data_IF_163560695982
#
_entry.id   IF_163560695982
#
_cell.length_a   1.000
_cell.length_b   1.000
_cell.length_c   1.000
_cell.angle_alpha   90.00
_cell.angle_beta   90.00
_cell.angle_gamma   90.00
#
_symmetry.space_group_name_H-M   'P 1'
#
loop_
_entity.id
_entity.type
_entity.pdbx_description
1 polymer ?
#
# COMPACT_ATOMS: atom_id res chain seq x y z
N UNK A 1 -5.82 -5.65 14.40
CA UNK A 1 -6.71 -4.69 13.36
C UNK A 1 -7.90 -4.16 14.03
N UNK A 2 -7.83 -3.21 13.49
CA UNK A 2 -8.74 -2.01 14.05
C UNK A 2 -9.66 -1.52 12.38
N UNK A 3 -10.60 -1.93 12.63
CA UNK A 3 -11.77 -1.98 11.13
C UNK A 3 -11.23 -2.51 9.89
N UNK A 4 -11.40 -2.70 9.23
CA UNK A 4 -11.34 -3.35 7.45
C UNK A 4 -9.91 -2.86 7.35
N UNK A 5 -9.70 -3.94 6.40
CA UNK A 5 -8.81 -3.63 5.54
C UNK A 5 -8.81 -3.14 4.48
N UNK A 6 -8.13 -2.36 3.88
CA UNK A 6 -7.97 -1.28 2.72
C UNK A 6 -7.33 -1.78 1.81
N UNK A 7 -7.45 -1.87 0.47
CA UNK A 7 -6.85 -2.22 -0.77
C UNK A 7 -6.90 -1.76 -2.12
N UNK A 8 -5.98 -1.41 -2.41
CA UNK A 8 -5.85 -0.92 -3.73
C UNK A 8 -4.87 -1.65 -4.36
N UNK A 9 -5.83 -2.39 -5.70
CA UNK A 9 -5.34 -2.83 -6.63
C UNK A 9 -4.69 -2.45 -7.97
N UNK A 10 -3.55 -2.13 -8.02
CA UNK A 10 -2.84 -1.52 -8.90
C UNK A 10 -1.83 -2.26 -9.79
N UNK A 11 -2.44 -1.70 -11.49
CA UNK A 11 -1.23 -2.25 -12.41
C UNK A 11 -0.02 -1.20 -12.55
N UNK A 12 1.25 -1.55 -12.22
CA UNK A 12 2.82 -0.92 -12.15
C UNK A 12 3.18 -0.53 -14.02
N UNK A 13 2.23 0.93 -14.06
CA UNK A 13 2.40 1.66 -15.45
C UNK A 13 4.09 2.03 -15.87
N UNK A 14 4.45 2.01 -17.30
CA UNK A 14 5.30 2.60 -17.62
C UNK A 14 6.04 4.18 -16.66
N UNK A 15 5.31 4.92 -16.74
CA UNK A 15 5.52 5.77 -15.56
C UNK A 15 6.16 5.47 -14.57
N UNK A 16 5.66 4.00 -14.02
CA UNK A 16 6.35 4.02 -12.50
C UNK A 16 7.54 3.26 -12.52
N UNK A 17 7.74 3.01 -13.64
CA UNK A 17 9.51 2.34 -13.98
C UNK A 17 10.50 3.69 -13.48
N UNK A 18 11.60 3.32 -12.71
CA UNK A 18 12.53 4.57 -12.83
C UNK A 18 13.84 3.76 -12.70
N UNK A 19 14.35 2.94 -12.48
CA UNK A 19 15.39 2.08 -13.20
C UNK A 19 15.91 1.56 -14.50
N UNK A 20 16.74 1.04 -15.24
CA UNK A 20 16.93 0.81 -16.26
C UNK A 20 16.31 -1.06 -16.07
N UNK A 21 15.62 -1.61 -17.15
CA UNK A 21 14.88 -2.65 -16.89
C UNK A 21 13.24 -2.55 -16.54
N UNK A 22 12.74 -1.42 -16.28
CA UNK A 22 11.12 -1.40 -15.84
C UNK A 22 11.43 -1.51 -14.12
N UNK A 23 12.52 -1.53 -13.66
CA UNK A 23 12.45 -1.82 -12.05
C UNK A 23 11.71 -0.84 -11.24
N UNK A 24 10.64 -0.87 -10.76
CA UNK A 24 9.98 0.24 -9.69
C UNK A 24 10.61 0.43 -8.43
N UNK A 25 11.01 1.92 -8.24
CA UNK A 25 11.52 1.97 -6.64
C UNK A 25 10.62 2.21 -5.20
N UNK A 26 11.67 1.74 -4.53
CA UNK A 26 10.90 1.50 -3.25
C UNK A 26 9.89 2.40 -2.87
N UNK A 27 10.67 4.08 -3.21
CA UNK A 27 9.74 5.57 -3.38
C UNK A 27 8.62 5.17 -4.12
N UNK A 28 7.94 4.68 -5.07
CA UNK A 28 6.94 4.27 -5.56
C UNK A 28 5.99 3.61 -4.65
N UNK A 29 6.31 2.30 -4.11
CA UNK A 29 5.56 1.95 -3.27
C UNK A 29 5.31 2.33 -1.55
N UNK A 30 5.93 2.79 -1.29
CA UNK A 30 5.82 4.12 -0.36
C UNK A 30 4.34 4.93 -0.58
N UNK A 31 4.83 5.31 -1.28
CA UNK A 31 4.22 6.44 -2.12
C UNK A 31 2.60 6.21 -2.63
N UNK A 32 2.19 4.89 -2.88
CA UNK A 32 1.13 3.68 -2.91
C UNK A 32 0.02 3.76 -1.52
N UNK A 33 1.37 3.53 -0.83
CA UNK A 33 1.10 2.98 0.93
C UNK A 33 0.65 4.50 1.58
N UNK A 34 1.25 5.64 0.85
CA UNK A 34 0.45 6.71 1.50
C UNK A 34 -1.07 6.71 1.24
N UNK A 35 -1.20 6.24 0.25
CA UNK A 35 -2.57 6.77 -0.62
C UNK A 35 -3.76 5.55 0.35
N UNK A 36 -3.25 4.62 0.61
CA UNK A 36 -3.97 3.35 1.36
C UNK A 36 -4.42 3.74 2.86
N UNK A 37 -3.02 4.87 3.71
CA UNK A 37 -2.91 5.07 5.01
C UNK A 37 -4.55 6.09 4.94
N UNK A 38 -4.11 7.37 4.29
CA UNK A 38 -5.32 8.26 3.54
C UNK A 38 -6.37 8.00 3.86
N UNK A 39 -6.97 6.65 3.08
CA UNK A 39 -8.11 6.08 3.33
C UNK A 39 -8.80 5.34 4.36
N UNK A 40 -7.87 4.78 4.97
CA UNK A 40 -7.67 4.42 6.01
C UNK A 40 -8.30 5.28 7.51
N UNK A 41 -7.59 6.88 7.17
CA UNK A 41 -8.03 8.04 8.16
C UNK A 41 -8.99 8.75 7.68
N UNK A 42 -9.71 8.34 6.79
CA UNK A 42 -11.06 9.11 6.18
C UNK A 42 -12.28 7.82 6.40
N UNK A 43 -11.85 6.93 6.87
CA UNK A 43 -12.97 5.94 7.09
C UNK A 43 -13.07 5.89 8.73
N UNK A 44 -11.67 5.98 9.82
CA UNK A 44 -11.31 5.99 11.14
C UNK A 44 -11.76 7.59 11.59
N UNK A 45 -11.61 8.89 11.18
CA UNK A 45 -12.43 9.72 11.93
C UNK A 45 -12.65 11.06 10.63
N UNK A 46 -12.26 10.53 9.39
CA UNK A 46 -13.14 11.55 8.96
C UNK A 46 -12.17 12.65 7.71
N UNK A 47 -10.93 12.75 8.16
CA UNK A 47 -10.23 13.34 7.55
C UNK A 47 -8.82 12.47 7.00
N UNK A 48 -8.38 13.54 5.63
CA UNK A 48 -7.08 12.25 5.27
C UNK A 48 -5.82 12.64 6.26
N UNK A 49 -5.76 13.27 7.18
CA UNK A 49 -4.70 13.13 8.13
C UNK A 49 -2.97 13.79 7.75
N UNK A 50 -2.00 13.95 8.64
CA UNK A 50 -0.78 13.80 8.08
C UNK A 50 -0.15 12.62 8.48
N UNK A 51 0.89 11.47 7.42
CA UNK A 51 1.60 11.01 7.71
C UNK A 51 3.26 11.47 8.27
N UNK A 52 3.14 10.74 9.48
CA UNK A 52 4.57 10.97 10.25
C UNK A 52 5.74 10.42 9.89
N UNK A 53 5.19 9.64 9.33
CA UNK A 53 6.75 8.92 8.91
C UNK A 53 6.50 7.35 9.47
N UNK A 54 7.20 6.37 8.76
CA UNK A 54 7.72 4.63 9.53
C UNK A 54 8.58 4.66 10.34
N UNK A 55 8.17 4.13 10.66
CA UNK A 55 8.75 2.92 11.87
C UNK A 55 9.58 1.80 11.62
N UNK A 56 9.56 1.14 10.34
CA UNK A 56 10.68 0.39 9.80
C UNK A 56 9.81 0.52 8.12
N UNK A 57 10.42 0.11 7.00
CA UNK A 57 10.01 -0.25 6.19
C UNK A 57 11.10 -1.32 5.71
N UNK A 58 10.52 -2.81 4.88
CA UNK A 58 11.09 -3.43 4.36
C UNK A 58 11.01 -3.81 3.42
N UNK A 59 11.92 -4.27 1.71
CA UNK A 59 11.63 -4.67 0.45
C UNK A 59 12.05 -5.81 0.53
N UNK A 60 11.25 -6.89 0.00
CA UNK A 60 11.54 -8.30 0.30
C UNK A 60 11.53 -8.98 -1.35
N UNK A 61 10.82 -8.19 -2.18
CA UNK A 61 11.18 -9.13 -3.56
C UNK A 61 11.19 -7.48 -4.63
N UNK A 62 11.60 -7.37 -5.89
CA UNK A 62 11.41 -6.35 -6.67
C UNK A 62 10.12 -6.38 -7.67
N UNK A 63 9.84 -5.11 -7.69
CA UNK A 63 8.48 -4.85 -8.44
C UNK A 63 8.93 -4.48 -9.94
N UNK A 64 8.42 -4.40 -10.86
CA UNK A 64 8.56 -3.94 -12.11
C UNK A 64 7.48 -3.61 -12.73
N UNK A 65 7.56 -2.62 -14.04
CA UNK A 65 6.35 -2.36 -14.92
C UNK A 65 5.79 -3.52 -15.46
N UNK A 66 4.57 -3.08 -15.04
CA UNK A 66 3.44 -4.14 -15.87
C UNK A 66 3.52 -5.27 -14.59
N UNK A 67 3.74 -5.30 -13.68
CA UNK A 67 3.44 -6.09 -12.55
C UNK A 67 1.83 -5.64 -12.27
N UNK A 68 1.09 -6.73 -11.47
CA UNK A 68 -0.12 -6.20 -10.84
C UNK A 68 -0.20 -6.25 -9.48
N UNK A 69 -0.23 -4.73 -9.05
CA UNK A 69 0.01 -5.07 -7.25
C UNK A 69 -1.09 -4.56 -6.65
N UNK A 70 -1.37 -5.38 -5.32
CA UNK A 70 -2.12 -4.94 -3.90
C UNK A 70 -1.25 -4.54 -3.42
N UNK A 71 -1.92 -3.34 -2.80
CA UNK A 71 -1.22 -2.67 -1.55
C UNK A 71 -2.24 -2.48 -0.31
N UNK A 72 -1.15 -3.15 0.48
CA UNK A 72 -3.27 -3.43 1.78
C UNK A 72 -1.95 -2.57 2.78
N UNK A 73 -3.17 -2.18 3.62
CA UNK A 73 -3.05 -1.24 5.15
C UNK A 73 -4.10 -1.59 5.92
N UNK A 74 -3.88 -1.74 7.27
CA UNK A 74 -5.07 -1.81 8.37
C UNK A 74 -4.35 -1.28 9.79
N UNK A 75 -5.08 -0.81 10.13
CA UNK A 75 -5.14 -0.03 11.90
C UNK A 75 -4.41 -0.85 12.66
N UNK A 76 -3.52 -1.03 13.31
CA UNK A 76 -2.84 -1.75 14.50
C UNK A 76 -3.09 -1.35 15.89
N UNK A 77 -3.09 0.68 15.85
CA UNK A 77 -3.34 0.80 17.10
C UNK A 77 -4.25 2.47 16.95
N UNK A 78 -5.11 2.90 17.80
CA UNK A 78 -5.49 4.42 18.01
C UNK A 78 -4.95 4.70 18.69
N UNK A 79 -4.38 5.95 18.49
CA UNK A 79 -4.06 6.48 19.95
C UNK A 79 -4.75 7.94 20.40
N UNK A 80 -4.49 8.74 20.86
CA UNK A 80 -5.38 10.24 21.10
C UNK A 80 -5.57 10.98 19.83
N UNK A 81 -4.21 11.14 18.99
CA UNK A 81 -3.91 12.19 18.07
C UNK A 81 -3.22 11.24 17.55
N UNK A 82 -2.96 10.14 17.35
CA UNK A 82 -2.08 8.88 16.19
C UNK A 82 -2.78 7.78 16.09
N UNK A 83 -2.13 7.05 14.88
CA UNK A 83 -2.46 5.67 14.59
C UNK A 83 -1.63 4.95 13.63
N UNK A 84 -1.31 3.83 14.77
CA UNK A 84 -0.16 3.32 13.66
C UNK A 84 -0.70 2.36 12.90
N UNK A 85 -0.67 2.29 11.59
CA UNK A 85 -0.84 1.27 10.60
C UNK A 85 0.42 0.14 9.80
N UNK A 86 -0.25 -0.76 9.97
CA UNK A 86 0.65 -1.44 8.79
C UNK A 86 0.15 -1.83 7.40
N UNK A 87 1.21 -1.89 6.61
CA UNK A 87 0.91 -2.06 5.36
C UNK A 87 1.57 -3.17 4.57
N UNK A 88 1.45 -3.66 3.52
CA UNK A 88 2.06 -4.81 2.86
C UNK A 88 1.89 -4.25 1.00
N UNK A 89 2.91 -4.78 0.60
CA UNK A 89 2.86 -4.81 -1.27
C UNK A 89 3.09 -6.19 -1.76
N UNK A 90 1.91 -6.98 -2.27
CA UNK A 90 1.59 -8.14 -2.85
C UNK A 90 1.75 -7.72 -4.57
N UNK A 91 2.53 -8.77 -4.63
CA UNK A 91 2.41 -8.94 -6.52
C UNK A 91 1.30 -10.03 -6.98
N UNK A 92 0.32 -9.91 -7.66
CA UNK A 92 -0.90 -11.27 -7.85
C UNK A 92 -0.28 -11.80 -9.14
N UNK A 93 0.32 -10.61 -9.94
CA UNK A 93 0.67 -11.22 -11.31
C UNK A 93 1.58 -10.20 -12.35
N UNK A 94 2.28 -11.31 -13.03
CA UNK A 94 3.55 -10.52 -13.37
C UNK A 94 3.39 -11.00 -14.92
N UNK A 95 4.49 -10.67 -15.74
CA UNK A 95 4.94 -10.79 -17.13
C UNK A 95 6.18 -12.01 -16.71
N UNK A 96 6.27 -13.15 -17.69
CA UNK A 96 6.50 -14.10 -17.81
C UNK A 96 7.99 -14.29 -18.01
N UNK A 97 8.31 -13.17 -19.20
CA UNK A 97 9.50 -12.46 -19.99
C UNK A 97 10.03 -11.35 -19.88
N UNK A 98 10.92 -11.30 -19.32
CA UNK A 98 11.17 -9.45 -18.71
C UNK A 98 12.76 -9.26 -19.52
N UNK A 99 13.35 -10.08 -20.10
CA UNK A 99 14.17 -9.82 -20.57
C UNK A 99 14.39 -10.13 -22.16
N UNK A 100 13.41 -10.59 -22.62
CA UNK A 100 13.24 -10.59 -23.96
C UNK A 100 13.20 -9.65 -24.66
N UNK A 101 14.46 -8.78 -25.35
CA UNK A 101 14.29 -7.31 -25.69
C UNK A 101 13.85 -7.77 -27.38
N UNK A 102 14.07 -8.51 -28.00
CA UNK A 102 13.01 -9.59 -29.21
C UNK A 102 11.97 -8.98 -29.32
N UNK A 103 11.23 -7.91 -29.44
CA UNK A 103 10.00 -7.23 -29.22
C UNK A 103 9.23 -8.18 -30.42
N UNK A 104 9.74 -9.35 -30.97
CA UNK A 104 8.85 -10.23 -32.56
C UNK A 104 8.05 -11.15 -32.03
N UNK A 105 8.59 -11.76 -30.37
CA UNK A 105 8.11 -12.77 -30.61
C UNK A 105 6.63 -13.00 -29.59
N UNK A 106 6.14 -13.67 -29.41
CA UNK A 106 4.35 -13.96 -28.61
C UNK A 106 4.93 -13.83 -27.41
N UNK A 107 6.32 -14.47 -26.84
CA UNK A 107 6.75 -14.30 -25.15
C UNK A 107 6.26 -13.32 -24.44
N UNK A 108 6.96 -11.47 -25.10
CA UNK A 108 7.14 -10.34 -24.31
C UNK A 108 5.16 -9.99 -24.07
N UNK A 109 4.74 -10.82 -24.08
CA UNK A 109 3.03 -10.95 -24.09
C UNK A 109 2.46 -11.55 -22.92
N UNK A 110 3.38 -12.64 -22.92
CA UNK A 110 2.86 -13.66 -22.05
C UNK A 110 3.17 -13.22 -20.62
N UNK A 111 1.93 -13.37 -19.58
CA UNK A 111 1.56 -12.68 -17.91
C UNK A 111 1.04 -14.35 -17.56
N UNK A 112 1.46 -14.02 -16.15
CA UNK A 112 0.96 -15.03 -15.23
C UNK A 112 0.25 -14.61 -13.89
N UNK A 113 -0.99 -15.34 -13.59
CA UNK A 113 -0.82 -15.06 -11.93
C UNK A 113 0.20 -15.51 -10.96
N UNK A 114 0.21 -14.62 -9.90
CA UNK A 114 1.54 -15.36 -9.44
C UNK A 114 1.13 -15.97 -7.92
N UNK A 115 0.75 -17.57 -7.73
CA UNK A 115 0.02 -18.20 -7.16
C UNK A 115 0.79 -19.26 -6.08
N UNK A 116 1.12 -18.65 -5.03
CA UNK A 116 0.81 -18.19 -3.96
C UNK A 116 0.89 -16.53 -4.68
N UNK A 117 0.14 -15.65 -4.21
CA UNK A 117 1.14 -13.86 -4.40
C UNK A 117 2.30 -13.79 -3.81
N UNK A 118 3.42 -13.32 -4.23
CA UNK A 118 4.74 -12.50 -3.32
C UNK A 118 4.33 -11.22 -2.69
N UNK A 119 4.69 -11.54 -1.48
CA UNK A 119 5.58 -10.49 -0.69
C UNK A 119 6.41 -9.69 -1.37
N UNK A 120 6.28 -8.00 -1.64
CA UNK A 120 7.40 -7.31 -2.25
C UNK A 120 7.98 -6.14 -0.98
N UNK A 121 7.19 -6.11 -0.48
CA UNK A 121 7.30 -5.05 0.91
C UNK A 121 6.19 -5.07 2.60
N UNK A 122 7.05 -4.57 2.92
CA UNK A 122 5.66 -4.01 4.39
C UNK A 122 6.55 -3.13 5.24
N UNK A 123 5.31 -2.83 6.17
CA UNK A 123 5.92 -1.59 6.28
C UNK A 123 5.10 -1.18 7.81
N UNK A 124 5.55 -0.45 8.98
CA UNK A 124 4.98 0.26 10.02
C UNK A 124 5.18 1.81 9.66
N UNK A 125 3.65 2.59 10.02
CA UNK A 125 4.05 3.81 9.75
C UNK A 125 2.73 4.43 11.08
N UNK A 126 3.32 5.76 11.23
CA UNK A 126 2.38 6.77 12.02
C UNK A 126 1.65 7.95 11.20
N UNK A 127 0.40 8.46 11.90
CA UNK A 127 -0.45 9.33 10.99
C UNK A 127 -0.67 10.03 12.06
N UNK A 128 -1.66 10.85 11.54
CA UNK A 128 -1.70 11.93 12.83
C UNK A 128 -3.08 12.98 12.30
N UNK A 129 -4.01 12.79 13.34
CA UNK A 129 -5.26 13.32 13.12
C UNK A 129 -5.77 14.62 14.22
N UNK A 130 -5.31 16.05 14.47
CA UNK A 130 -5.51 16.93 15.48
C UNK A 130 -6.95 16.33 15.69
N UNK A 131 -7.17 16.22 17.34
CA UNK A 131 -8.57 15.92 18.20
C UNK A 131 -9.82 16.58 17.72
N UNK A 132 -9.13 18.00 17.51
CA UNK A 132 -10.49 18.91 17.04
C UNK A 132 -10.95 18.66 15.22
N UNK A 133 -9.99 18.18 14.65
CA UNK A 133 -10.59 17.50 13.82
C UNK A 133 -11.09 15.80 13.41
N UNK A 134 -11.07 15.04 14.44
CA UNK A 134 -11.45 13.79 14.70
C UNK A 134 -12.97 14.15 14.63
N UNK A 135 -13.28 13.21 13.62
CA UNK A 135 -14.95 13.16 13.42
C UNK A 135 -15.77 12.57 13.80
N UNK A 136 -15.39 11.09 14.06
CA UNK A 136 -15.61 9.85 14.23
C UNK A 136 -15.85 9.05 13.08
N UNK A 137 -16.35 7.48 13.25
CA UNK A 137 -15.96 6.75 12.15
C UNK A 137 -16.80 7.23 11.17
N UNK A 138 -16.38 6.84 9.74
CA UNK A 138 -17.44 7.37 8.54
C UNK A 138 -17.87 5.88 8.09
N UNK A 139 -17.45 4.45 8.57
CA UNK A 139 -17.51 3.37 7.98
C UNK A 139 -17.81 2.44 9.22
N UNK A 140 -19.45 1.69 8.51
CA UNK A 140 -19.46 0.88 10.00
C UNK A 140 -18.76 0.00 10.77
N UNK A 141 -17.78 -0.50 9.87
CA UNK A 141 -16.64 -1.75 9.97
C UNK A 141 -15.27 -0.59 10.78
N UNK A 142 -15.31 0.56 11.13
CA UNK A 142 -14.37 1.25 11.91
C UNK A 142 -14.76 1.82 13.30
N UNK A 143 -16.23 1.18 13.96
CA UNK A 143 -16.68 2.07 14.57
C UNK A 143 -16.24 1.80 15.96
N UNK A 144 -15.82 0.53 15.99
CA UNK A 144 -15.14 0.19 17.22
C UNK A 144 -13.46 0.64 17.51
N UNK A 145 -13.04 1.54 16.34
CA UNK A 145 -11.86 2.27 16.26
C UNK A 145 -11.75 3.82 17.32
N UNK A 146 -11.83 3.33 18.66
CA UNK A 146 -11.80 4.16 19.98
C UNK A 146 -10.68 4.90 20.26
N UNK A 147 -10.87 6.02 20.25
CA UNK A 147 -9.67 6.81 21.09
C UNK A 147 -9.57 6.33 22.51
N UNK A 148 -8.68 6.26 23.09
CA UNK A 148 -8.20 6.33 24.76
C UNK A 148 -8.88 7.56 25.01
N UNK A 149 -10.21 7.28 26.46
CA UNK A 149 -9.69 7.91 27.45
C UNK A 149 -8.60 9.04 27.65
N UNK A 150 -8.60 10.46 28.10
CA UNK A 150 -8.22 11.24 28.52
C UNK A 150 -7.72 11.22 30.45
#
# INVERSE_FOLDING_TARGET
MVGSKVVHHVMMRGADGHYVGGLVNGARIVDMWGDVGTELMVYVDGDISLFLGYNFIKFTAPVYVGDFMEYHGWIEKVGNQSYTCHFEAWKVATMLDRTDADMTGIAHTAATACVPPVLCGEATGSLYIAKKDQRGPQREDFKDAVHPAK
#
